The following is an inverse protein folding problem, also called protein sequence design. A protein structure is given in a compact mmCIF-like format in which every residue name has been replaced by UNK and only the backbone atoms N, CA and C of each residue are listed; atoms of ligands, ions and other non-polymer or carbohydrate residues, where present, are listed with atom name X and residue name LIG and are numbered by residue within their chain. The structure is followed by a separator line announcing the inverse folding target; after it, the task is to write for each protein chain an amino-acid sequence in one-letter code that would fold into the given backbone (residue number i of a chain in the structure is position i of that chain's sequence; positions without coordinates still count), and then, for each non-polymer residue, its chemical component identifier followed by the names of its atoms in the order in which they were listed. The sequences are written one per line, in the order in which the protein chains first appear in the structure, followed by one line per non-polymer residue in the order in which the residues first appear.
data_IF_194523203943
#
_entry.id   IF_194523203943
#
_cell.length_a   1.000
_cell.length_b   1.000
_cell.length_c   1.000
_cell.angle_alpha   90.00
_cell.angle_beta   90.00
_cell.angle_gamma   90.00
#
_symmetry.space_group_name_H-M   'P 1'
#
loop_
_entity.id
_entity.type
_entity.pdbx_description
1 polymer ?
#
# COMPACT_ATOMS: atom_id res chain seq x y z
N UNK A 1 -26.88 -0.15 6.26
CA UNK A 1 -25.95 -1.18 6.63
C UNK A 1 -24.22 -0.34 5.97
N UNK A 2 -23.46 -0.66 6.71
CA UNK A 2 -21.91 -0.01 6.55
C UNK A 2 -21.48 -0.62 5.06
N UNK A 3 -20.94 0.48 4.88
CA UNK A 3 -20.13 0.31 3.01
C UNK A 3 -18.82 0.34 3.50
N UNK A 4 -17.98 1.28 4.16
CA UNK A 4 -16.66 1.42 4.25
C UNK A 4 -15.75 -0.02 4.24
N UNK A 5 -14.76 0.25 2.83
CA UNK A 5 -14.07 -0.85 2.75
C UNK A 5 -14.42 -2.49 2.63
N UNK A 6 -16.02 -2.44 2.41
CA UNK A 6 -16.31 -3.56 2.15
C UNK A 6 -16.43 -4.16 0.56
N UNK A 7 -16.05 -5.58 0.58
CA UNK A 7 -16.27 -6.04 -1.00
C UNK A 7 -17.90 -6.30 -0.82
N UNK A 8 -18.63 -6.34 -1.54
CA UNK A 8 -19.90 -7.43 -1.97
C UNK A 8 -19.48 -8.32 -2.10
N UNK A 9 -20.43 -9.56 -1.77
CA UNK A 9 -20.47 -10.53 -2.13
C UNK A 9 -21.31 -10.65 -3.58
N UNK A 10 -20.64 -11.64 -4.26
CA UNK A 10 -21.41 -12.21 -5.83
C UNK A 10 -21.69 -12.89 -5.68
N UNK A 11 -21.75 -13.49 -6.79
CA UNK A 11 -22.10 -15.32 -7.26
C UNK A 11 -20.72 -16.49 -6.72
N UNK A 12 -19.86 -16.09 -6.15
CA UNK A 12 -18.89 -16.73 -6.04
C UNK A 12 -17.69 -16.68 -6.87
N UNK A 13 -17.56 -15.93 -8.06
CA UNK A 13 -16.70 -16.42 -8.93
C UNK A 13 -15.64 -14.69 -8.94
N UNK A 14 -15.97 -13.99 -7.75
CA UNK A 14 -14.87 -12.65 -7.89
C UNK A 14 -13.40 -13.02 -6.76
N UNK A 15 -12.67 -12.69 -7.89
CA UNK A 15 -10.95 -12.46 -7.22
C UNK A 15 -11.26 -11.62 -5.99
N UNK A 16 -10.96 -11.78 -4.51
CA UNK A 16 -9.88 -10.85 -3.72
C UNK A 16 -8.82 -11.25 -3.10
N UNK A 17 -8.15 -10.07 -2.75
CA UNK A 17 -7.08 -10.54 -2.03
C UNK A 17 -7.30 -10.24 -0.46
N UNK A 18 -6.47 -11.01 0.47
CA UNK A 18 -6.55 -11.31 2.07
C UNK A 18 -7.11 -9.48 1.85
N UNK A 19 -6.50 -8.42 1.95
CA UNK A 19 -6.74 -7.23 2.25
C UNK A 19 -7.76 -7.04 1.47
N UNK A 20 -8.47 -7.16 0.87
CA UNK A 20 -9.90 -6.56 0.35
C UNK A 20 -10.93 -7.19 1.00
N UNK A 21 -10.73 -8.54 1.24
CA UNK A 21 -11.66 -9.81 1.63
C UNK A 21 -11.43 -9.17 3.43
N UNK A 22 -10.72 -8.88 3.91
CA UNK A 22 -11.26 -8.11 5.17
C UNK A 22 -11.79 -6.72 6.06
N UNK A 23 -12.88 -6.35 6.38
CA UNK A 23 -13.58 -5.36 6.86
C UNK A 23 -12.75 -4.49 7.60
N UNK A 24 -12.91 -3.01 7.61
CA UNK A 24 -11.54 -2.24 8.81
C UNK A 24 -11.95 -2.78 10.28
N UNK A 25 -12.79 -3.41 11.03
CA UNK A 25 -12.63 -3.55 11.98
C UNK A 25 -12.07 -4.61 12.28
N UNK A 26 -11.62 -5.10 11.18
CA UNK A 26 -10.08 -6.20 11.66
C UNK A 26 -8.78 -5.83 11.70
N UNK A 27 -8.88 -4.45 11.33
CA UNK A 27 -7.52 -3.65 11.29
C UNK A 27 -7.39 -3.88 13.12
N UNK A 28 -5.33 -4.69 13.09
CA UNK A 28 -5.16 -4.96 14.46
C UNK A 28 -5.41 -6.11 14.99
N UNK A 29 -6.40 -6.85 14.42
CA UNK A 29 -6.78 -8.38 14.91
C UNK A 29 -6.52 -9.21 14.13
N UNK A 30 -6.85 -9.03 12.55
CA UNK A 30 -6.66 -10.16 11.60
C UNK A 30 -5.63 -9.49 10.40
N UNK A 31 -5.95 -8.08 10.32
CA UNK A 31 -5.09 -6.96 9.39
C UNK A 31 -4.19 -6.12 9.62
N UNK A 32 -2.69 -5.96 9.21
CA UNK A 32 -1.77 -4.51 10.04
C UNK A 32 -2.57 -3.50 9.50
N UNK A 33 -1.08 -2.53 9.51
CA UNK A 33 -1.11 -1.24 8.51
C UNK A 33 0.26 -1.49 7.47
N UNK A 34 -0.84 -0.68 6.34
CA UNK A 34 0.38 -0.44 5.40
C UNK A 34 1.20 0.43 5.16
N UNK A 35 1.32 1.14 6.20
CA UNK A 35 2.14 2.18 6.67
C UNK A 35 2.34 2.60 8.24
N UNK A 36 3.99 2.28 8.57
CA UNK A 36 4.33 2.32 9.29
C UNK A 36 5.14 3.68 9.76
N UNK A 37 5.04 4.13 10.49
CA UNK A 37 5.80 5.62 10.91
C UNK A 37 5.48 6.04 12.80
N UNK A 38 5.90 6.94 12.93
CA UNK A 38 5.74 6.80 14.94
C UNK A 38 4.79 8.23 14.91
N UNK A 39 4.92 8.84 13.77
CA UNK A 39 4.00 10.42 14.10
C UNK A 39 2.62 9.94 14.61
N UNK A 40 2.14 9.14 14.61
CA UNK A 40 1.04 8.77 15.02
C UNK A 40 0.64 8.04 16.61
N UNK A 41 1.86 8.20 17.48
CA UNK A 41 2.10 7.79 18.60
C UNK A 41 1.81 9.13 19.26
N UNK A 42 1.07 8.94 20.75
CA UNK A 42 1.05 9.88 21.50
C UNK A 42 1.93 11.00 21.88
N UNK A 43 2.39 12.00 22.47
CA UNK A 43 2.91 13.15 21.65
C UNK A 43 3.99 13.17 20.94
N UNK A 44 4.01 12.67 19.84
CA UNK A 44 4.48 12.85 18.43
C UNK A 44 4.28 13.78 17.44
N UNK A 45 5.16 14.38 16.40
CA UNK A 45 4.58 15.57 15.62
C UNK A 45 4.39 14.81 14.20
N UNK A 46 4.10 15.76 13.54
CA UNK A 46 4.22 15.79 12.02
C UNK A 46 2.97 14.68 11.32
N UNK A 47 1.98 14.01 11.70
CA UNK A 47 1.06 13.41 11.30
C UNK A 47 1.31 13.35 9.76
N UNK A 48 0.47 14.79 9.67
CA UNK A 48 -0.65 15.33 8.45
C UNK A 48 0.98 15.42 7.35
N UNK A 49 1.93 15.81 7.68
CA UNK A 49 3.06 15.86 6.45
C UNK A 49 3.40 14.16 6.00
N UNK A 50 3.31 13.55 7.02
CA UNK A 50 3.51 11.59 6.75
C UNK A 50 2.28 10.87 6.29
N UNK A 51 1.79 11.68 6.35
CA UNK A 51 0.39 10.76 5.70
C UNK A 51 -0.07 12.04 4.05
N UNK A 52 0.45 12.57 4.02
CA UNK A 52 0.41 13.47 2.44
C UNK A 52 1.96 12.30 1.56
N UNK A 53 2.28 12.64 2.26
CA UNK A 53 3.60 11.99 1.07
C UNK A 53 3.26 10.29 1.22
N UNK A 54 3.11 9.63 2.13
CA UNK A 54 2.29 8.34 2.32
C UNK A 54 1.26 8.33 0.93
N UNK A 55 0.40 9.36 0.60
CA UNK A 55 -0.48 9.21 -0.47
C UNK A 55 -0.23 9.60 -1.88
N UNK A 56 1.01 10.33 -1.64
CA UNK A 56 1.84 10.89 -2.75
C UNK A 56 2.57 9.66 -3.15
N UNK A 57 3.17 9.04 -2.57
CA UNK A 57 4.00 7.81 -2.52
C UNK A 57 3.13 6.53 -3.46
N UNK A 58 2.03 6.44 -2.76
CA UNK A 58 1.18 5.48 -3.56
C UNK A 58 0.91 5.97 -5.02
N UNK A 59 0.06 6.82 -5.14
CA UNK A 59 -0.17 7.36 -6.44
C UNK A 59 0.61 7.21 -7.15
N UNK A 60 2.17 7.47 -7.09
CA UNK A 60 3.26 7.80 -7.98
C UNK A 60 3.66 6.73 -8.13
N UNK A 61 3.90 5.79 -7.32
CA UNK A 61 4.28 3.91 -7.63
C UNK A 61 2.98 3.66 -8.47
N UNK A 62 1.93 3.54 -7.97
CA UNK A 62 0.72 2.92 -8.39
C UNK A 62 0.70 3.16 -10.58
N UNK A 63 1.22 4.89 -10.48
CA UNK A 63 1.60 5.62 -12.31
C UNK A 63 2.60 5.14 -13.00
N UNK A 64 3.44 5.01 -11.94
CA UNK A 64 4.92 4.98 -12.46
C UNK A 64 5.13 2.54 -13.01
N UNK A 65 4.80 1.93 -12.41
CA UNK A 65 4.37 1.03 -12.34
C UNK A 65 3.08 0.26 -12.52
N UNK A 66 2.81 0.76 -13.75
CA UNK A 66 0.97 0.81 -14.47
C UNK A 66 0.41 -0.52 -14.48
N UNK A 67 -0.15 -1.43 -14.21
CA UNK A 67 -1.11 -3.12 -13.97
C UNK A 67 0.14 -3.60 -13.65
N UNK A 68 1.28 -3.33 -13.13
CA UNK A 68 2.32 -3.97 -12.53
C UNK A 68 1.95 -4.60 -11.29
N UNK A 69 1.07 -3.83 -10.11
CA UNK A 69 0.87 -4.20 -9.01
C UNK A 69 0.02 -5.11 -8.55
N UNK A 70 0.40 -6.17 -8.03
CA UNK A 70 -0.69 -7.26 -7.14
C UNK A 70 -1.25 -6.41 -6.00
N UNK A 71 -0.83 -6.31 -5.29
CA UNK A 71 -1.33 -5.88 -4.35
C UNK A 71 -1.18 -3.63 -3.62
N UNK A 72 -1.57 -3.42 -2.91
CA UNK A 72 -1.41 -2.58 -2.22
C UNK A 72 -0.03 -2.29 -1.66
N UNK A 73 0.66 -1.63 -1.88
CA UNK A 73 2.04 -1.42 -1.03
C UNK A 73 2.21 -0.89 0.10
N UNK A 74 3.45 -1.60 0.90
CA UNK A 74 3.51 -1.31 2.00
C UNK A 74 5.17 -0.56 2.17
N UNK A 75 4.64 0.81 3.60
CA UNK A 75 5.39 1.63 3.08
C UNK A 75 5.91 1.46 4.88
N UNK A 76 6.80 1.74 4.76
CA UNK A 76 7.83 1.92 6.46
C UNK A 76 9.05 2.41 6.42
N UNK A 77 9.20 3.55 7.59
CA UNK A 77 10.09 4.38 7.76
C UNK A 77 10.93 3.83 9.04
N UNK A 78 12.47 4.29 8.95
CA UNK A 78 13.16 3.60 9.99
C UNK A 78 14.09 4.90 10.09
N UNK A 79 14.06 6.01 11.26
CA UNK A 79 14.55 7.11 10.89
C UNK A 79 14.55 7.77 9.70
N UNK A 80 16.11 8.51 9.21
CA UNK A 80 15.51 8.84 7.29
C UNK A 80 15.67 8.02 6.61
N UNK A 81 15.31 6.53 6.47
CA UNK A 81 15.18 5.55 5.23
C UNK A 81 13.54 5.50 5.39
N UNK A 82 13.30 5.68 4.06
CA UNK A 82 12.13 5.14 3.50
C UNK A 82 12.24 3.92 2.74
N UNK A 83 11.54 2.38 3.28
CA UNK A 83 11.44 1.55 2.20
C UNK A 83 9.99 1.17 1.66
N UNK A 84 10.18 1.36 0.81
CA UNK A 84 8.50 0.88 -0.08
C UNK A 84 8.68 -0.46 -0.63
N UNK A 85 7.56 -1.27 -0.51
CA UNK A 85 7.54 -2.97 -0.32
C UNK A 85 6.63 -3.09 -1.18
N UNK A 86 6.81 -3.75 -2.12
CA UNK A 86 5.41 -3.90 -3.17
C UNK A 86 5.89 -5.10 -3.84
N UNK A 87 4.38 -5.79 -4.35
CA UNK A 87 4.51 -7.12 -4.87
C UNK A 87 4.05 -6.61 -6.78
N UNK A 88 4.86 -7.37 -7.15
CA UNK A 88 4.68 -7.00 -8.89
C UNK A 88 4.54 -8.16 -9.51
N UNK A 89 3.19 -8.13 -10.09
CA UNK A 89 3.03 -9.64 -11.59
C UNK A 89 3.82 -8.74 -12.38
N UNK A 90 4.46 -10.15 -12.94
CA UNK A 90 5.64 -10.16 -14.20
C UNK A 90 5.33 -9.45 -15.40
N UNK A 91 4.36 -8.94 -15.87
CA UNK A 91 4.01 -8.14 -16.85
C UNK A 91 5.04 -7.04 -17.92
N UNK A 92 6.15 -6.91 -17.59
CA UNK A 92 7.64 -6.21 -18.29
C UNK A 92 8.45 -6.95 -17.86
N UNK A 93 9.85 -6.98 -18.94
CA UNK A 93 11.05 -7.70 -18.77
C UNK A 93 11.83 -7.14 -17.85
N UNK A 94 12.46 -7.93 -16.99
CA UNK A 94 13.79 -6.95 -16.05
C UNK A 94 14.78 -6.02 -16.06
N UNK A 95 14.74 -5.61 -17.25
CA UNK A 95 15.14 -4.64 -17.98
C UNK A 95 14.37 -3.60 -17.47
N UNK A 96 13.51 -3.28 -18.10
CA UNK A 96 12.61 -2.05 -17.72
C UNK A 96 12.20 -1.93 -16.21
N UNK A 97 12.11 -2.89 -15.40
CA UNK A 97 12.11 -2.81 -14.05
C UNK A 97 13.14 -2.75 -13.31
N UNK A 98 14.63 -2.78 -13.51
CA UNK A 98 15.66 -2.39 -13.11
C UNK A 98 15.70 -0.46 -13.31
N UNK A 99 15.53 -0.59 -14.57
CA UNK A 99 15.33 1.41 -14.94
C UNK A 99 14.14 1.98 -14.39
N UNK A 100 12.99 1.40 -13.70
CA UNK A 100 11.76 2.30 -13.02
C UNK A 100 12.33 1.83 -11.46
N UNK A 101 13.16 0.83 -11.06
CA UNK A 101 13.56 0.76 -9.89
C UNK A 101 14.64 2.46 -9.18
N UNK A 102 15.05 1.98 -10.65
CA UNK A 102 16.49 3.24 -9.93
C UNK A 102 15.90 4.20 -11.00
N UNK A 103 14.98 4.86 -10.98
CA UNK A 103 14.03 6.38 -11.60
C UNK A 103 13.54 6.49 -10.42
N UNK A 104 12.84 5.95 -9.62
CA UNK A 104 11.71 5.83 -8.26
C UNK A 104 12.84 5.86 -7.30
N UNK A 105 13.89 5.30 -7.17
CA UNK A 105 14.91 5.52 -6.46
C UNK A 105 15.82 7.17 -5.55
#
# INVERSE_FOLDING_TARGET
KNRAARVRVGKGDKPVTYEEAHPPHYIAHRKGWLSQHTSNLDGEGSAAERTIEDVFIRRFIFGTFHGCLANEIVIKRRANLLTICAIFIRKLPAQKFYFLIGYTE
#
